data_IF_280447118791
#
_entry.id   IF_280447118791
#
_cell.length_a   1.000
_cell.length_b   1.000
_cell.length_c   1.000
_cell.angle_alpha   90.00
_cell.angle_beta   90.00
_cell.angle_gamma   90.00
#
_symmetry.space_group_name_H-M   'P 1'
#
loop_
_entity.id
_entity.type
_entity.pdbx_description
1 polymer ?
#
# COMPACT_ATOMS: atom_id res chain seq x y z
N UNK A 1 -17.17 -4.36 1.70
CA UNK A 1 -16.62 -4.64 2.36
C UNK A 1 -17.23 -4.65 3.66
N UNK A 2 -16.99 -5.16 4.69
CA UNK A 2 -17.52 -5.10 5.97
C UNK A 2 -17.72 -3.56 6.71
N UNK A 3 -18.94 -3.76 7.11
CA UNK A 3 -18.85 -1.86 7.97
C UNK A 3 -17.88 -1.85 8.81
N UNK A 4 -17.27 -2.55 9.60
CA UNK A 4 -16.89 -2.63 10.64
C UNK A 4 -15.24 -2.38 10.59
N UNK A 5 -14.40 -2.71 8.68
CA UNK A 5 -13.64 -2.97 8.73
C UNK A 5 -13.38 -1.14 7.84
N UNK A 6 -14.68 -0.72 7.52
CA UNK A 6 -14.67 0.65 6.61
C UNK A 6 -14.67 1.99 7.91
N UNK A 7 -15.34 1.58 9.28
CA UNK A 7 -15.41 2.31 10.24
C UNK A 7 -13.95 2.01 10.29
N UNK A 8 -13.04 1.40 10.89
CA UNK A 8 -11.64 1.20 10.92
C UNK A 8 -10.85 1.89 10.15
N UNK A 9 -10.88 1.79 8.55
CA UNK A 9 -9.92 2.44 7.87
C UNK A 9 -9.81 3.78 7.98
N UNK A 10 -11.55 4.36 8.17
CA UNK A 10 -11.78 6.37 8.32
C UNK A 10 -11.01 6.20 9.47
N UNK A 11 -10.96 5.65 10.47
CA UNK A 11 -10.34 5.81 11.76
C UNK A 11 -8.92 5.87 11.46
N UNK A 12 -8.50 5.09 11.20
CA UNK A 12 -6.47 5.12 10.49
C UNK A 12 -6.09 6.69 9.94
N UNK A 13 -7.05 6.56 8.95
CA UNK A 13 -7.28 7.81 7.86
C UNK A 13 -7.61 8.95 8.17
N UNK A 14 -8.18 8.92 9.45
CA UNK A 14 -8.67 10.24 9.84
C UNK A 14 -9.77 10.94 8.95
N UNK A 15 -10.38 10.22 8.37
CA UNK A 15 -11.45 10.33 6.92
C UNK A 15 -12.14 9.52 6.19
N UNK A 16 -13.55 9.51 6.08
CA UNK A 16 -13.84 8.48 4.83
C UNK A 16 -12.61 8.36 3.96
N UNK A 17 -12.64 7.04 3.34
CA UNK A 17 -11.76 6.61 2.32
C UNK A 17 -12.94 6.84 1.35
N UNK A 18 -12.15 7.04 0.05
CA UNK A 18 -13.27 6.93 -1.48
C UNK A 18 -12.81 6.05 -1.77
N UNK A 19 -13.85 4.97 -2.67
CA UNK A 19 -13.74 4.15 -3.65
C UNK A 19 -12.93 2.69 -2.81
N UNK A 20 -13.35 2.35 -1.86
CA UNK A 20 -13.30 1.71 -1.10
C UNK A 20 -13.90 0.17 -1.79
N UNK A 21 -12.96 -0.78 -1.80
CA UNK A 21 -13.66 -2.33 -2.37
C UNK A 21 -13.70 -3.08 -1.37
N UNK A 22 -12.14 -3.40 -0.61
CA UNK A 22 -12.02 -4.61 0.16
C UNK A 22 -10.89 -4.29 1.22
N UNK A 23 -10.80 -4.99 2.22
CA UNK A 23 -9.45 -5.42 2.77
C UNK A 23 -8.38 -6.06 2.14
N UNK A 24 -7.01 -5.54 1.39
CA UNK A 24 -6.32 -6.17 1.22
C UNK A 24 -5.36 -7.03 1.55
N UNK A 25 -4.93 -6.34 2.84
CA UNK A 25 -4.28 -6.87 3.70
C UNK A 25 -4.57 -6.93 5.51
N UNK A 26 -4.80 -7.65 6.18
CA UNK A 26 -5.26 -7.77 7.47
C UNK A 26 -3.72 -7.58 8.48
N UNK A 27 -3.74 -6.39 9.19
CA UNK A 27 -2.24 -6.33 10.45
C UNK A 27 -2.72 -7.38 11.70
N UNK A 28 -1.58 -8.22 11.75
CA UNK A 28 -1.60 -9.41 12.85
C UNK A 28 -2.09 -8.58 13.83
N UNK A 29 -2.61 -7.28 14.45
CA UNK A 29 -3.84 -6.77 15.46
C UNK A 29 -4.99 -6.96 15.38
N UNK A 30 -5.59 -7.65 14.13
CA UNK A 30 -6.95 -8.14 13.67
C UNK A 30 -7.35 -6.74 12.48
N UNK A 31 -6.67 -5.63 12.34
CA UNK A 31 -7.71 -4.34 11.82
C UNK A 31 -6.64 -4.32 10.34
N UNK A 32 -7.42 -4.24 9.22
CA UNK A 32 -6.88 -3.48 7.90
C UNK A 32 -5.64 -2.83 8.01
N UNK A 33 -4.56 -3.22 7.36
CA UNK A 33 -3.73 -2.39 7.05
C UNK A 33 -3.41 -1.78 5.62
N UNK A 34 -4.00 -2.85 4.79
CA UNK A 34 -4.40 -2.32 3.24
C UNK A 34 -5.33 -3.01 2.68
N UNK A 35 -5.98 -1.72 2.39
CA UNK A 35 -7.17 -1.03 1.30
C UNK A 35 -7.20 -1.64 0.05
N UNK A 36 -7.88 -2.04 -0.84
CA UNK A 36 -7.86 -2.10 -2.13
C UNK A 36 -8.81 -1.01 -2.46
N UNK A 37 -8.86 0.09 -3.93
CA UNK A 37 -9.52 1.27 -3.98
C UNK A 37 -9.53 1.37 -5.46
N UNK A 38 -10.98 1.31 -5.70
CA UNK A 38 -11.60 1.41 -6.94
C UNK A 38 -10.67 2.70 -7.75
N UNK A 39 -10.57 2.04 -9.38
CA UNK A 39 -9.55 2.71 -9.92
C UNK A 39 -10.41 4.22 -10.39
N UNK A 40 -11.26 4.33 -10.31
CA UNK A 40 -11.89 5.67 -10.35
C UNK A 40 -12.80 6.33 -8.92
N UNK A 41 -13.17 7.38 -9.02
CA UNK A 41 -13.41 7.69 -7.96
C UNK A 41 -15.46 8.06 -8.09
N UNK A 42 -16.07 8.39 -7.44
CA UNK A 42 -17.22 8.20 -7.87
C UNK A 42 -18.17 9.08 -9.29
N UNK A 43 -17.10 10.41 -8.99
CA UNK A 43 -17.25 11.42 -10.11
C UNK A 43 -16.56 11.11 -11.60
N UNK A 44 -15.91 9.95 -11.46
CA UNK A 44 -15.18 9.70 -12.86
C UNK A 44 -13.65 9.85 -12.83
N UNK A 45 -12.96 11.01 -11.95
CA UNK A 45 -11.77 10.63 -11.40
C UNK A 45 -11.10 9.64 -11.59
N UNK A 46 -9.55 9.14 -12.39
CA UNK A 46 -8.95 8.31 -12.33
C UNK A 46 -8.18 8.09 -10.83
N UNK A 47 -8.14 7.05 -10.32
CA UNK A 47 -7.15 7.57 -9.22
C UNK A 47 -6.90 6.02 -9.50
N UNK A 48 -5.15 6.25 -9.95
CA UNK A 48 -4.20 5.24 -10.10
C UNK A 48 -3.83 4.25 -9.18
N UNK A 49 -3.71 4.47 -7.91
CA UNK A 49 -3.92 3.44 -6.58
C UNK A 49 -4.67 2.62 -6.45
N UNK A 50 -5.00 1.07 -6.31
CA UNK A 50 -5.03 0.13 -6.14
C UNK A 50 -5.11 -0.49 -4.57
N UNK A 51 -3.96 -0.02 -4.88
CA UNK A 51 -3.59 -0.67 -2.41
C UNK A 51 -2.97 0.60 -1.87
N UNK A 52 -3.68 0.61 -0.99
CA UNK A 52 -3.80 2.15 0.15
C UNK A 52 -3.46 1.55 1.12
N UNK A 53 -2.39 1.96 2.02
CA UNK A 53 -1.93 2.01 2.95
C UNK A 53 -2.51 2.53 3.93
N UNK A 54 -3.03 1.94 5.04
CA UNK A 54 -3.88 2.66 6.20
C UNK A 54 -3.64 2.90 7.82
N UNK A 55 -2.96 1.63 7.60
CA UNK A 55 -2.30 1.76 9.46
C UNK A 55 -1.40 3.02 9.30
N UNK A 56 -1.84 3.84 10.43
CA UNK A 56 -0.79 4.91 11.05
C UNK A 56 0.39 4.48 11.19
N UNK A 57 0.24 3.74 12.03
CA UNK A 57 1.91 3.12 12.69
C UNK A 57 2.88 2.56 11.39
N UNK A 58 2.40 1.70 10.74
CA UNK A 58 2.62 1.30 9.14
C UNK A 58 3.41 2.34 8.34
N UNK A 59 2.21 3.44 8.39
CA UNK A 59 2.46 4.74 8.14
C UNK A 59 3.79 5.28 7.82
N UNK A 60 3.73 5.72 9.36
CA UNK A 60 5.10 6.45 9.87
C UNK A 60 5.93 5.53 9.71
N UNK A 61 6.23 4.54 9.94
CA UNK A 61 7.53 3.48 9.50
C UNK A 61 8.22 3.81 8.23
N UNK A 62 6.85 3.76 7.51
CA UNK A 62 7.53 3.71 5.88
C UNK A 62 7.87 5.44 5.74
N UNK A 63 6.98 6.40 6.26
CA UNK A 63 7.67 7.55 6.00
C UNK A 63 9.16 7.40 6.83
N UNK A 64 9.60 7.40 7.94
CA UNK A 64 10.60 7.26 8.54
C UNK A 64 12.13 6.44 6.66
N UNK A 65 11.61 5.66 6.79
CA UNK A 65 12.54 5.42 5.55
C UNK A 65 12.58 6.22 4.45
N UNK A 66 11.10 7.02 3.84
CA UNK A 66 11.67 7.65 2.78
C UNK A 66 12.47 9.07 3.36
N UNK A 67 11.96 9.84 4.58
CA UNK A 67 13.17 10.22 5.39
C UNK A 67 14.72 10.25 5.18
N UNK A 68 14.79 8.90 5.73
CA UNK A 68 16.20 8.55 5.33
C UNK A 68 16.82 8.27 4.37
N UNK A 69 16.10 8.69 2.99
CA UNK A 69 16.56 8.46 1.85
C UNK A 69 16.34 7.40 0.83
N UNK A 70 15.47 6.06 1.36
CA UNK A 70 15.71 5.40 0.79
C UNK A 70 15.00 4.61 -1.07
N UNK A 71 14.14 5.81 -1.08
CA UNK A 71 13.78 6.31 -2.64
C UNK A 71 14.61 6.55 -3.43
N UNK A 72 15.68 7.19 -3.23
CA UNK A 72 16.74 7.65 -3.71
C UNK A 72 17.80 6.09 -3.87
N UNK A 73 18.10 5.81 -2.74
CA UNK A 73 19.07 4.29 -2.85
C UNK A 73 18.58 3.01 -3.88
N UNK A 74 17.20 3.04 -3.66
CA UNK A 74 16.53 2.09 -4.74
C UNK A 74 16.74 2.58 -6.03
N UNK A 75 16.39 3.61 -6.56
CA UNK A 75 16.38 4.36 -7.89
C UNK A 75 17.55 4.30 -8.48
N UNK A 76 19.04 4.13 -7.60
CA UNK A 76 20.07 4.35 -7.92
C UNK A 76 20.33 2.55 -7.65
N UNK A 77 20.00 1.79 -7.29
CA UNK A 77 20.31 0.51 -7.55
C UNK A 77 19.43 -0.33 -8.65
N UNK A 78 18.49 0.36 -9.21
CA UNK A 78 17.44 0.23 -10.05
C UNK A 78 18.67 0.20 -11.93
N UNK A 79 19.09 1.04 -11.45
CA UNK A 79 19.96 1.73 -12.64
C UNK A 79 21.28 0.51 -12.70
N UNK A 80 21.94 0.37 -11.13
CA UNK A 80 23.09 -0.22 -11.43
C UNK A 80 23.04 -1.94 -11.77
N UNK A 81 21.64 -2.61 -11.19
CA UNK A 81 21.02 -3.88 -11.29
C UNK A 81 20.28 -4.39 -12.31
N UNK A 82 20.37 -4.78 -13.35
CA UNK A 82 19.32 -4.93 -14.52
C UNK A 82 18.29 -6.06 -13.76
N UNK A 83 19.47 -7.14 -13.31
CA UNK A 83 17.75 -8.43 -12.00
C UNK A 83 17.14 -7.69 -11.56
N UNK A 84 17.42 -6.83 -10.28
CA UNK A 84 16.61 -5.90 -10.09
C UNK A 84 15.39 -4.92 -10.58
N UNK A 85 15.61 -4.55 -11.76
CA UNK A 85 15.35 -3.61 -12.79
C UNK A 85 14.27 -4.23 -13.34
N UNK A 86 14.22 -5.65 -13.81
CA UNK A 86 13.58 -6.73 -14.46
C UNK A 86 12.53 -6.93 -13.05
N UNK A 87 12.88 -7.39 -12.07
CA UNK A 87 11.43 -7.82 -11.33
C UNK A 87 10.70 -6.63 -10.86
N UNK A 88 11.51 -5.45 -10.50
CA UNK A 88 10.64 -4.40 -10.35
C UNK A 88 9.00 -3.81 -11.30
N UNK A 89 10.36 -3.90 -13.19
CA UNK A 89 9.37 -3.68 -13.66
C UNK A 89 8.09 -4.91 -14.38
N UNK A 90 8.41 -6.02 -13.57
CA UNK A 90 7.32 -7.67 -12.99
C UNK A 90 6.36 -6.79 -12.46
N UNK A 91 6.60 -6.30 -10.87
CA UNK A 91 5.70 -5.91 -10.33
C UNK A 91 4.94 -4.98 -10.84
N UNK A 92 5.88 -3.76 -11.52
CA UNK A 92 4.60 -3.13 -12.69
C UNK A 92 3.73 -3.13 -12.87
N UNK A 93 3.77 -4.54 -14.23
CA UNK A 93 3.05 -4.93 -14.53
C UNK A 93 1.66 -5.83 -13.70
N UNK A 94 2.12 -6.41 -13.10
CA UNK A 94 1.36 -7.49 -12.11
C UNK A 94 0.68 -5.98 -11.56
N UNK A 95 0.83 -5.26 -11.25
CA UNK A 95 -0.11 -4.28 -10.27
C UNK A 95 -1.34 -3.49 -11.51
N UNK A 96 -0.57 -3.21 -12.88
CA UNK A 96 -1.90 -3.21 -14.07
C UNK A 96 -2.25 -4.40 -14.47
N UNK A 97 -1.87 -5.43 -14.21
CA UNK A 97 -2.95 -6.56 -14.33
C UNK A 97 -4.13 -6.45 -13.20
N UNK A 98 -3.96 -6.35 -12.60
CA UNK A 98 -5.05 -6.56 -11.07
C UNK A 98 -5.57 -5.20 -11.00
N UNK A 99 -5.12 -4.11 -11.28
CA UNK A 99 -5.53 -2.83 -11.62
C UNK A 99 -6.95 -3.02 -12.51
N UNK A 100 -6.56 -3.61 -13.95
CA UNK A 100 -7.02 -3.48 -15.27
C UNK A 100 -8.32 -4.66 -15.27
N UNK A 101 -8.24 -5.57 -14.34
CA UNK A 101 -9.07 -6.66 -14.29
C UNK A 101 -10.54 -6.08 -13.30
N UNK A 102 -10.18 -4.88 -12.95
CA UNK A 102 -11.26 -4.15 -12.15
C UNK A 102 -11.25 -3.07 -13.21
N UNK A 103 -11.13 -1.94 -13.64
CA UNK A 103 -11.15 -0.92 -15.08
C UNK A 103 -9.70 -0.63 -15.30
N UNK A 104 -9.59 -0.89 -16.23
CA UNK A 104 -8.24 0.20 -17.11
C UNK A 104 -8.59 1.15 -17.21
N UNK A 105 -7.41 2.24 -17.10
CA UNK A 105 -7.30 3.61 -17.14
C UNK A 105 -6.23 3.83 -17.90
N UNK A 106 -6.85 5.05 -18.86
CA UNK A 106 -6.01 5.75 -20.30
C UNK A 106 -4.83 5.83 -20.15
N UNK A 107 -3.96 5.32 -21.15
CA UNK A 107 -2.54 5.78 -20.53
C UNK A 107 -1.53 4.88 -19.29
N UNK A 108 -2.16 4.43 -18.83
CA UNK A 108 -1.47 2.92 -17.96
C UNK A 108 -0.83 3.41 -17.18
N UNK A 109 -1.27 4.36 -15.99
CA UNK A 109 -0.48 5.14 -15.02
C UNK A 109 -0.06 4.52 -14.06
N UNK A 110 1.52 4.66 -14.09
CA UNK A 110 2.15 3.66 -13.00
C UNK A 110 2.15 4.15 -11.66
N UNK A 111 2.15 3.76 -10.49
CA UNK A 111 2.39 4.18 -9.37
C UNK A 111 3.78 3.48 -8.54
N UNK A 112 3.63 4.56 -7.40
CA UNK A 112 5.03 4.84 -6.53
C UNK A 112 6.42 5.30 -7.34
N UNK A 113 6.40 5.32 -8.78
CA UNK A 113 7.19 5.46 -9.57
C UNK A 113 7.77 4.43 -10.40
N UNK A 114 7.11 3.17 -10.10
CA UNK A 114 7.40 2.06 -11.24
C UNK A 114 6.76 2.49 -12.30
N UNK A 115 7.43 1.92 -13.77
CA UNK A 115 8.83 0.83 -13.26
C UNK A 115 10.16 1.51 -13.19
N UNK A 116 10.15 2.68 -13.67
CA UNK A 116 11.60 2.89 -13.53
C UNK A 116 12.64 3.60 -12.25
N UNK A 117 11.54 3.86 -11.53
CA UNK A 117 12.07 4.71 -10.36
C UNK A 117 11.40 4.45 -9.20
N UNK A 118 12.12 5.03 -8.04
CA UNK A 118 11.22 4.89 -6.81
C UNK A 118 10.74 6.19 -6.01
N UNK A 119 9.32 6.26 -6.49
CA UNK A 119 9.23 7.69 -5.61
C UNK A 119 8.28 7.67 -4.46
N UNK A 120 7.16 6.76 -4.00
CA UNK A 120 6.75 6.41 -3.12
C UNK A 120 6.58 5.03 -2.40
N UNK A 121 6.91 5.34 -1.28
CA UNK A 121 7.62 3.69 -0.21
C UNK A 121 5.98 3.09 -0.26
N UNK A 122 5.26 3.91 0.41
CA UNK A 122 4.30 3.32 0.74
C UNK A 122 2.82 2.38 -0.11
N UNK A 123 3.30 3.12 -1.35
CA UNK A 123 2.11 2.52 -2.47
C UNK A 123 3.12 0.93 -2.72
N UNK A 124 4.70 0.68 -2.63
CA UNK A 124 5.16 -0.45 -3.12
C UNK A 124 4.93 -1.08 -1.79
N UNK A 125 5.07 -0.51 -0.43
CA UNK A 125 4.92 -1.51 0.60
C UNK A 125 3.33 -2.19 0.55
N UNK A 126 2.55 -1.09 0.63
CA UNK A 126 1.10 -1.71 0.21
C UNK A 126 0.65 -2.86 -0.80
N UNK A 127 1.81 -2.46 -1.90
CA UNK A 127 1.55 -3.53 -2.99
C UNK A 127 2.17 -4.96 -2.54
N UNK A 128 3.13 -5.08 -1.85
CA UNK A 128 4.14 -6.11 -1.32
C UNK A 128 3.31 -6.86 -0.59
N UNK A 129 2.30 -5.83 0.71
CA UNK A 129 2.10 -6.45 1.95
C UNK A 129 0.64 -7.74 0.88
N UNK A 130 -0.29 -6.43 -0.10
CA UNK A 130 -1.63 -7.20 -0.58
C UNK A 130 -1.26 -8.54 -1.31
N UNK A 131 -0.50 -8.48 -1.79
CA UNK A 131 -0.09 -9.65 -3.14
C UNK A 131 0.98 -10.44 -2.99
N UNK A 132 1.76 -10.40 -1.64
CA UNK A 132 2.47 -11.14 -0.64
C UNK A 132 4.03 -10.90 -1.24
N UNK A 133 4.61 -11.92 -1.03
CA UNK A 133 6.06 -12.05 -0.95
C UNK A 133 6.37 -12.36 -2.37
N UNK A 134 7.74 -11.42 -3.28
CA UNK A 134 8.34 -12.12 -4.32
C UNK A 134 7.55 -11.55 -5.72
N UNK A 135 6.95 -10.41 -5.33
CA UNK A 135 6.17 -9.77 -6.66
C UNK A 135 6.70 -8.87 -6.48
N UNK A 136 7.05 -7.83 -5.38
CA UNK A 136 7.38 -6.34 -5.57
C UNK A 136 8.69 -6.19 -4.81
N UNK A 137 10.11 -6.64 -5.88
CA UNK A 137 11.47 -6.62 -4.70
C UNK A 137 11.60 -5.44 -3.80
N UNK A 138 11.22 -4.00 -4.28
CA UNK A 138 10.75 -2.96 -3.44
C UNK A 138 9.85 -2.83 -2.46
N UNK A 139 9.29 -3.01 -2.60
CA UNK A 139 8.21 -3.39 -1.60
C UNK A 139 9.02 -4.32 -0.27
N UNK A 140 9.17 -5.52 -1.09
CA UNK A 140 9.60 -6.15 0.24
C UNK A 140 10.68 -6.17 0.80
N UNK A 141 11.54 -5.95 0.30
CA UNK A 141 12.60 -5.04 0.91
C UNK A 141 12.31 -3.84 2.05
N UNK A 142 10.95 -3.16 1.44
CA UNK A 142 10.77 -1.98 2.42
C UNK A 142 9.99 -3.02 3.71
N UNK A 143 9.55 -3.16 4.13
CA UNK A 143 8.77 -4.21 4.49
C UNK A 143 9.64 -5.24 5.78
N UNK A 144 11.46 -5.88 5.30
CA UNK A 144 12.12 -6.16 6.07
C UNK A 144 12.47 -5.51 6.71
N UNK A 145 12.82 -4.02 6.55
CA UNK A 145 13.12 -2.65 6.77
C UNK A 145 12.36 -2.15 8.48
N UNK A 146 11.06 -2.51 8.33
CA UNK A 146 10.29 -2.27 9.21
C UNK A 146 9.99 -3.00 10.55
N UNK A 147 10.30 -2.06 11.92
CA UNK A 147 9.80 -2.67 12.57
C UNK A 147 8.34 -3.40 12.97
N UNK A 148 8.36 -4.11 14.07
CA UNK A 148 7.06 -4.94 14.18
C UNK A 148 5.96 -3.93 14.65
N UNK A 149 4.71 -2.99 13.58
CA UNK A 149 4.38 -2.13 13.62
C UNK A 149 2.98 -2.26 14.67
N UNK A 150 2.76 -3.71 14.77
CA UNK A 150 1.74 -4.02 15.58
C UNK A 150 1.89 -4.30 16.40
N UNK A 151 3.49 -4.28 17.60
CA UNK A 151 3.69 -4.90 19.01
C UNK A 151 2.80 -4.40 19.94
N UNK A 152 2.52 -3.00 19.98
CA UNK A 152 1.88 -2.13 21.04
C UNK A 152 0.51 -2.33 21.14
N UNK A 153 -0.23 -3.42 19.96
CA UNK A 153 -1.45 -3.50 19.94
C UNK A 153 -2.23 -2.82 18.58
N UNK A 154 -3.67 -2.77 18.89
CA UNK A 154 -4.22 -2.01 17.47
C UNK A 154 -4.23 -0.82 17.86
N UNK A 155 -3.78 -0.30 16.24
CA UNK A 155 -3.46 1.15 15.67
C UNK A 155 -4.59 2.21 16.24
N UNK A 156 -5.87 1.71 16.24
CA UNK A 156 -7.17 3.00 16.45
C UNK A 156 -7.97 1.86 17.70
N UNK A 157 -8.80 2.36 17.85
CA UNK A 157 -9.68 1.79 18.92
C UNK A 157 -10.91 1.23 18.28
N UNK A 158 -11.25 0.31 18.37
CA UNK A 158 -12.11 -0.53 17.25
C UNK A 158 -13.83 -0.17 18.55
N UNK A 159 -14.93 -0.51 17.86
CA UNK A 159 -16.10 -0.56 18.40
C UNK A 159 -16.37 -1.48 19.41
N UNK A 160 -15.83 -2.40 19.69
CA UNK A 160 -16.15 -3.52 20.63
C UNK A 160 -15.08 -2.69 22.25
N UNK A 161 -14.68 -2.15 21.76
CA UNK A 161 -13.85 -1.28 22.85
C UNK A 161 -14.75 -0.32 23.73
N UNK A 162 -15.06 0.22 22.67
CA UNK A 162 -16.25 1.46 23.16
C UNK A 162 -17.23 0.52 24.10
N UNK A 163 -17.69 -0.20 23.93
CA UNK A 163 -19.06 -1.05 24.46
C UNK A 163 -18.49 -1.82 25.75
N UNK A 164 -16.82 -1.79 26.08
CA UNK A 164 -16.60 -2.51 26.97
C UNK A 164 -16.15 -1.28 28.11
N UNK A 165 -16.08 0.24 27.80
CA UNK A 165 -16.12 1.00 29.11
C UNK A 165 -17.26 2.06 29.15
#
# INVERSE_FOLDING_TARGET
MDSQDARAAARQLGRSPRGLRRVAHRCPCGLPDVVQTAPRLEDGTPFPTLYYLTCPRATSAVGRLEAAGLMRQMTERLTADPELAAAYAAAHRDYLTRRDAIEPLPGDPGVGGMPHRVKCLHALAAHALAVGRGVNPVGDEVLAELPDWWAAGPCVETDSEKDAS
#
